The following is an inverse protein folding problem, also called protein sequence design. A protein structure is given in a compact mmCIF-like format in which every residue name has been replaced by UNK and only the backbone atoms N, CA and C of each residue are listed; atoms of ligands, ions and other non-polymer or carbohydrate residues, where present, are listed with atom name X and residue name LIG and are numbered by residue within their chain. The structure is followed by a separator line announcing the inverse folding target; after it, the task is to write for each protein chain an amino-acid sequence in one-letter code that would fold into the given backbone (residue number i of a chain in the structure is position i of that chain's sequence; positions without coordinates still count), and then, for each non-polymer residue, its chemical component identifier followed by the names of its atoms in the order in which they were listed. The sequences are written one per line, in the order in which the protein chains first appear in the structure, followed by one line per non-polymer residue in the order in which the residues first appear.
data_IF_150199426417
#
_entry.id   IF_150199426417
#
_cell.length_a   1.000
_cell.length_b   1.000
_cell.length_c   1.000
_cell.angle_alpha   90.00
_cell.angle_beta   90.00
_cell.angle_gamma   90.00
#
_symmetry.space_group_name_H-M   'P 1'
#
loop_
_entity.id
_entity.type
_entity.pdbx_description
1 polymer ?
#
# COMPACT_ATOMS: atom_id res chain seq x y z
N UNK A 1 -33.09 21.96 9.12
CA UNK A 1 -32.85 20.57 8.29
C UNK A 1 -31.40 20.51 7.92
N UNK A 2 -30.68 19.64 8.53
CA UNK A 2 -29.68 19.15 8.83
C UNK A 2 -29.20 18.41 7.71
N UNK A 3 -28.68 18.18 6.94
CA UNK A 3 -27.87 16.66 6.05
C UNK A 3 -26.58 17.11 6.45
N UNK A 4 -26.20 15.76 6.96
CA UNK A 4 -24.87 15.52 7.72
C UNK A 4 -24.26 15.57 6.21
N UNK A 5 -23.19 15.94 5.54
CA UNK A 5 -22.14 15.92 4.77
C UNK A 5 -21.22 14.34 5.14
N UNK A 6 -21.63 13.19 5.02
CA UNK A 6 -20.89 12.08 5.87
C UNK A 6 -20.07 11.94 4.51
N UNK A 7 -18.40 12.37 5.11
CA UNK A 7 -17.34 12.46 4.55
C UNK A 7 -17.12 10.75 4.40
N UNK A 8 -17.96 10.64 3.09
CA UNK A 8 -17.10 9.12 3.00
C UNK A 8 -15.64 8.85 2.51
N UNK A 9 -14.89 9.01 3.14
CA UNK A 9 -13.44 8.62 3.45
C UNK A 9 -13.33 7.44 3.33
N UNK A 10 -13.45 6.65 1.86
CA UNK A 10 -13.14 5.59 1.18
C UNK A 10 -10.99 5.07 1.48
N UNK A 11 -11.29 4.58 2.95
CA UNK A 11 -9.84 4.32 2.60
C UNK A 11 -9.09 3.55 2.31
N UNK A 12 -8.67 4.05 1.03
CA UNK A 12 -8.08 3.42 -0.21
C UNK A 12 -7.22 2.24 0.71
N UNK A 13 -7.87 0.82 0.53
CA UNK A 13 -6.40 -0.16 1.09
C UNK A 13 -4.94 -0.21 0.21
N UNK A 14 -3.94 0.01 0.94
CA UNK A 14 -3.11 -0.30 0.31
C UNK A 14 -2.19 -1.38 -0.27
N UNK A 15 -1.36 -1.57 -1.14
CA UNK A 15 -0.98 -2.47 -2.02
C UNK A 15 -0.84 -4.01 -0.56
N UNK A 16 -0.60 -3.62 0.54
CA UNK A 16 0.13 -4.80 1.72
C UNK A 16 -1.48 -4.82 1.97
N UNK A 17 -2.21 -4.32 2.08
CA UNK A 17 -3.57 -4.74 3.42
C UNK A 17 -4.42 -5.51 2.24
N UNK A 18 -3.87 -6.18 1.39
CA UNK A 18 -4.64 -7.11 0.39
C UNK A 18 -4.25 -8.26 0.84
N UNK A 19 -5.32 -9.37 1.23
CA UNK A 19 -5.17 -10.67 1.09
C UNK A 19 -4.61 -11.17 0.22
N UNK A 20 -3.57 -11.96 -0.14
CA UNK A 20 -2.86 -12.84 -1.52
C UNK A 20 -3.76 -14.11 -1.44
N UNK A 21 -3.56 -14.32 -0.38
CA UNK A 21 -4.57 -16.32 -0.42
C UNK A 21 -5.49 -16.15 -0.91
N UNK A 22 -6.50 -14.96 -0.80
CA UNK A 22 -7.67 -14.94 -0.64
C UNK A 22 -7.74 -14.67 -2.70
N UNK A 23 -8.41 -15.63 -3.66
CA UNK A 23 -8.55 -15.27 -5.04
C UNK A 23 -8.89 -13.43 -5.30
N UNK A 24 -10.11 -13.61 -4.65
CA UNK A 24 -10.73 -12.38 -5.10
C UNK A 24 -10.12 -10.76 -4.65
N UNK A 25 -9.43 -10.64 -3.53
CA UNK A 25 -8.42 -9.55 -3.12
C UNK A 25 -7.33 -9.92 -3.73
N UNK A 26 -7.07 -10.72 -4.17
CA UNK A 26 -5.89 -11.08 -5.06
C UNK A 26 -5.72 -10.01 -6.55
N UNK A 27 -7.28 -10.48 -7.19
CA UNK A 27 -7.49 -9.84 -8.40
C UNK A 27 -7.72 -8.67 -7.98
N UNK A 28 -8.71 -7.96 -6.99
CA UNK A 28 -8.78 -6.68 -6.40
C UNK A 28 -7.43 -5.65 -6.30
N UNK A 29 -6.61 -6.60 -5.44
CA UNK A 29 -4.91 -6.09 -5.59
C UNK A 29 -4.48 -5.48 -7.20
N UNK A 30 -4.47 -6.46 -8.13
CA UNK A 30 -4.15 -6.59 -9.45
C UNK A 30 -4.82 -5.43 -10.09
N UNK A 31 -6.10 -5.01 -10.09
CA UNK A 31 -6.87 -4.12 -10.17
C UNK A 31 -6.77 -2.88 -10.56
N UNK A 32 -6.49 -2.52 -8.91
CA UNK A 32 -6.30 -1.32 -8.05
C UNK A 32 -4.64 -1.17 -8.38
N UNK A 33 -3.85 -1.89 -8.04
CA UNK A 33 -1.87 -1.77 -8.25
C UNK A 33 -1.48 -2.54 -9.62
N UNK A 34 -1.91 -2.56 -10.35
CA UNK A 34 -1.44 -3.16 -11.98
C UNK A 34 -0.16 -3.05 -12.01
N UNK A 35 0.67 -1.95 -11.99
CA UNK A 35 2.19 -1.96 -12.44
C UNK A 35 3.00 -2.46 -10.85
N UNK A 36 2.41 -2.32 -9.17
CA UNK A 36 3.47 -2.50 -8.55
C UNK A 36 2.99 -4.18 -8.49
N UNK A 37 1.56 -4.66 -8.89
CA UNK A 37 1.51 -6.43 -8.71
C UNK A 37 2.63 -6.56 -9.90
N UNK A 38 2.88 -6.22 -11.15
CA UNK A 38 3.53 -6.27 -11.68
C UNK A 38 4.95 -6.77 -11.62
N UNK A 39 5.61 -5.54 -11.04
CA UNK A 39 6.61 -5.37 -10.35
C UNK A 39 6.91 -6.26 -9.12
N UNK A 40 6.26 -6.69 -8.30
CA UNK A 40 6.25 -7.77 -7.18
C UNK A 40 6.37 -9.15 -8.08
N UNK A 41 5.53 -9.36 -9.11
CA UNK A 41 5.59 -10.64 -9.30
C UNK A 41 6.81 -10.88 -10.41
N UNK A 42 7.45 -10.02 -11.14
CA UNK A 42 8.53 -10.31 -11.53
C UNK A 42 10.08 -10.19 -10.25
N UNK A 43 9.99 -9.90 -9.43
CA UNK A 43 10.50 -9.79 -7.86
C UNK A 43 10.77 -11.21 -8.06
N UNK A 44 9.34 -12.23 -7.52
CA UNK A 44 9.54 -13.20 -7.27
C UNK A 44 10.32 -14.15 -8.23
N UNK A 45 10.11 -13.82 -9.50
CA UNK A 45 10.71 -14.90 -10.40
C UNK A 45 12.28 -14.60 -10.41
N UNK A 46 12.55 -13.25 -10.05
CA UNK A 46 14.14 -13.38 -9.94
C UNK A 46 15.45 -13.71 -8.64
N UNK A 47 14.24 -13.14 -7.82
CA UNK A 47 14.57 -13.77 -6.41
C UNK A 47 14.70 -15.15 -5.78
N UNK A 48 14.90 -15.32 -4.71
CA UNK A 48 14.84 -16.65 -3.99
C UNK A 48 13.63 -16.10 -3.36
N UNK A 49 12.77 -17.24 -2.74
CA UNK A 49 11.68 -17.20 -1.81
C UNK A 49 12.14 -16.49 -0.55
N UNK A 50 13.22 -16.80 -0.02
CA UNK A 50 13.17 -16.53 1.00
C UNK A 50 13.72 -14.98 1.36
N UNK A 51 14.26 -14.28 -0.12
CA UNK A 51 15.14 -12.98 -0.25
C UNK A 51 13.68 -12.07 -0.74
N UNK A 52 13.08 -12.84 -1.48
CA UNK A 52 11.59 -12.04 -1.74
C UNK A 52 10.31 -12.01 -0.61
N UNK A 53 10.58 -12.87 0.57
CA UNK A 53 10.01 -12.28 1.53
C UNK A 53 10.27 -12.01 2.43
N UNK A 54 11.69 -11.25 2.79
CA UNK A 54 12.28 -10.32 3.21
C UNK A 54 12.17 -8.83 2.70
N UNK A 55 12.44 -8.74 1.06
CA UNK A 55 12.08 -7.72 0.89
C UNK A 55 10.51 -7.12 0.99
N UNK A 56 9.21 -8.29 1.04
CA UNK A 56 8.26 -7.74 1.33
C UNK A 56 7.70 -7.65 2.09
N UNK A 57 8.43 -7.52 3.49
CA UNK A 57 8.49 -7.85 5.15
C UNK A 57 8.71 -6.35 5.42
N UNK A 58 9.99 -6.27 4.75
CA UNK A 58 10.58 -4.88 5.18
C UNK A 58 9.88 -3.53 4.55
N UNK A 59 9.22 -3.50 3.23
CA UNK A 59 8.92 -2.84 2.29
C UNK A 59 7.03 -2.74 3.37
N UNK A 60 6.56 -3.42 3.06
CA UNK A 60 5.65 -3.68 4.05
C UNK A 60 5.58 -2.30 5.63
N UNK A 61 6.91 -2.80 6.27
CA UNK A 61 6.87 -2.14 7.56
C UNK A 61 6.97 -0.56 6.99
N UNK A 62 7.69 -0.38 6.07
CA UNK A 62 8.39 1.24 5.68
C UNK A 62 6.93 1.59 5.46
N UNK A 63 5.93 1.14 4.81
CA UNK A 63 4.64 1.58 4.42
C UNK A 63 3.54 1.90 5.70
N UNK A 64 3.36 0.93 6.92
CA UNK A 64 2.94 1.31 7.96
C UNK A 64 3.49 2.45 9.09
N UNK A 65 5.15 2.20 9.08
CA UNK A 65 6.09 3.11 9.90
C UNK A 65 5.34 4.70 9.64
N UNK A 66 4.46 5.34 8.28
CA UNK A 66 3.81 6.39 7.81
C UNK A 66 3.21 7.13 9.10
N UNK A 67 3.86 7.91 9.63
CA UNK A 67 3.14 8.86 10.92
C UNK A 67 2.64 9.60 9.94
N UNK A 68 1.25 10.19 10.57
CA UNK A 68 0.21 11.14 10.29
C UNK A 68 1.15 12.59 10.34
N UNK A 69 1.60 12.82 8.99
CA UNK A 69 2.33 14.29 9.29
C UNK A 69 1.14 15.30 9.71
N UNK A 70 1.04 15.33 11.04
CA UNK A 70 1.04 16.79 11.84
C UNK A 70 2.03 17.61 11.21
N UNK A 71 1.78 18.67 10.20
CA UNK A 71 2.22 19.89 10.20
C UNK A 71 3.85 19.98 10.23
N UNK A 72 4.35 19.88 9.06
CA UNK A 72 5.80 20.37 8.66
C UNK A 72 6.18 21.10 7.36
N UNK A 73 5.25 22.39 8.17
CA UNK A 73 5.81 23.48 6.98
C UNK A 73 7.03 23.60 6.96
N UNK A 74 7.52 23.20 5.49
CA UNK A 74 8.77 23.12 5.55
C UNK A 74 8.63 24.66 4.99
N UNK A 75 9.33 25.83 5.62
CA UNK A 75 9.20 27.24 5.56
C UNK A 75 10.62 26.82 5.73
N UNK A 76 10.96 26.61 3.76
CA UNK A 76 12.34 27.28 3.03
C UNK A 76 12.75 28.95 4.05
N UNK A 77 13.91 28.35 4.84
CA UNK A 77 14.30 29.80 5.39
C UNK A 77 14.62 30.58 3.98
N UNK A 78 14.60 31.74 3.89
CA UNK A 78 14.98 32.95 2.73
C UNK A 78 16.28 33.85 3.14
#
# INVERSE_FOLDING_TARGET
MFSPKISLIFFMKSFYDYDVDNPAERQERYATYPALSKFHMALQDELTDDEYQTYYESEKQLVQQKPAVNNLQSQWIN
#
